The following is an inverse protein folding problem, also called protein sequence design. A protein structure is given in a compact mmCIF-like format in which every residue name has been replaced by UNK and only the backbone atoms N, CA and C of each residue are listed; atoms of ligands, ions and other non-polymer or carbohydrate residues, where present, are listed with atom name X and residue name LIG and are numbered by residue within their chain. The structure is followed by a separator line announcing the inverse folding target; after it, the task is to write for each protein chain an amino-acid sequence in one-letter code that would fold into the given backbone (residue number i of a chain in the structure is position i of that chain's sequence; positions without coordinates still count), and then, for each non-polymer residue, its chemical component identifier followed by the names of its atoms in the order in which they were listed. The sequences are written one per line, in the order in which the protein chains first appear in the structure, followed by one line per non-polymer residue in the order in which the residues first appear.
data_IF_046329468244
#
_entry.id   IF_046329468244
#
_cell.length_a   1.000
_cell.length_b   1.000
_cell.length_c   1.000
_cell.angle_alpha   90.00
_cell.angle_beta   90.00
_cell.angle_gamma   90.00
#
_symmetry.space_group_name_H-M   'P 1'
#
loop_
_entity.id
_entity.type
_entity.pdbx_description
1 polymer ?
#
# COMPACT_ATOMS: atom_id res chain seq x y z
N UNK A 1 -16.00 13.24 -11.44
CA UNK A 1 -16.30 12.40 -10.67
C UNK A 1 -15.41 12.15 -9.48
N UNK A 2 -15.67 11.98 -8.06
CA UNK A 2 -14.82 11.91 -7.41
C UNK A 2 -14.29 10.06 -7.01
N UNK A 3 -13.08 9.98 -6.87
CA UNK A 3 -12.73 8.86 -6.35
C UNK A 3 -12.01 8.83 -4.92
N UNK A 4 -12.90 8.03 -4.36
CA UNK A 4 -12.75 7.78 -3.09
C UNK A 4 -11.45 6.19 -2.94
N UNK A 5 -10.53 6.84 -1.88
CA UNK A 5 -9.59 6.17 -2.20
C UNK A 5 -9.69 5.74 -0.40
N UNK A 6 -9.32 4.57 -0.42
CA UNK A 6 -9.48 3.46 0.99
C UNK A 6 -8.33 2.86 1.23
N UNK A 7 -7.47 3.26 2.04
CA UNK A 7 -5.79 3.40 2.11
C UNK A 7 -6.02 1.88 3.14
N UNK A 8 -5.79 0.70 3.15
CA UNK A 8 -4.95 -0.34 3.88
C UNK A 8 -3.54 -0.32 4.43
N UNK A 9 -3.17 -0.26 5.53
CA UNK A 9 -2.06 -0.27 5.80
C UNK A 9 -1.23 -1.25 6.69
N UNK A 10 -0.57 -2.34 7.03
CA UNK A 10 0.02 -3.88 6.92
C UNK A 10 1.41 -3.36 7.71
N UNK A 11 1.91 -3.38 9.06
CA UNK A 11 2.81 -2.81 10.02
C UNK A 11 3.00 -2.37 11.04
N UNK A 12 3.38 -1.97 11.79
CA UNK A 12 3.26 -1.42 13.47
C UNK A 12 2.76 -0.33 12.99
N UNK A 13 2.34 0.22 14.41
CA UNK A 13 1.49 1.62 14.63
C UNK A 13 2.33 2.39 14.62
N UNK A 14 3.62 2.67 14.79
CA UNK A 14 4.36 3.84 14.37
C UNK A 14 4.48 4.17 13.09
N UNK A 15 4.82 3.18 11.98
CA UNK A 15 4.83 2.85 10.54
C UNK A 15 3.84 3.13 9.62
N UNK A 16 2.80 3.10 10.53
CA UNK A 16 1.62 3.26 9.84
C UNK A 16 1.27 4.07 10.10
N UNK A 17 1.33 5.38 11.18
CA UNK A 17 1.08 6.14 11.50
C UNK A 17 1.69 7.38 10.83
N UNK A 18 3.43 6.83 10.55
CA UNK A 18 3.94 8.03 10.05
C UNK A 18 3.95 8.05 8.17
N UNK A 19 3.01 6.78 7.50
CA UNK A 19 2.78 6.28 6.48
C UNK A 19 1.53 7.61 6.28
N UNK A 20 0.83 7.82 6.91
CA UNK A 20 -0.56 7.58 6.64
C UNK A 20 -0.36 9.63 6.87
N UNK A 21 0.35 9.75 7.86
CA UNK A 21 1.13 11.02 7.76
C UNK A 21 1.10 11.90 6.65
N UNK A 22 2.44 11.13 5.45
CA UNK A 22 2.97 11.24 4.59
C UNK A 22 1.37 11.42 3.55
N UNK A 23 1.10 10.30 3.56
CA UNK A 23 -0.56 10.47 2.62
C UNK A 23 -1.35 11.97 2.61
N UNK A 24 -1.25 12.00 4.20
CA UNK A 24 -2.56 13.17 4.03
C UNK A 24 -1.58 14.58 3.80
N UNK A 25 -0.39 14.80 4.24
CA UNK A 25 0.31 15.53 3.64
C UNK A 25 0.24 15.52 1.97
N UNK A 26 -0.49 14.94 1.37
CA UNK A 26 -0.02 15.08 -0.62
C UNK A 26 -1.10 15.86 -1.02
N UNK A 27 -1.70 16.96 -1.37
CA UNK A 27 -3.28 17.44 -1.69
C UNK A 27 -3.70 16.61 -2.85
N UNK A 28 -2.76 16.13 -3.34
CA UNK A 28 -3.57 15.24 -5.04
C UNK A 28 -3.85 14.34 -4.29
N UNK A 29 -3.82 13.52 -3.13
CA UNK A 29 -4.39 12.45 -3.01
C UNK A 29 -5.17 12.62 -1.35
N UNK A 30 -4.89 13.15 -0.51
CA UNK A 30 -5.32 13.34 0.58
C UNK A 30 -6.69 13.82 0.19
N UNK A 31 -7.38 14.59 -0.65
CA UNK A 31 -8.85 14.81 -0.86
C UNK A 31 -9.70 13.83 -1.52
N UNK A 32 -8.87 12.68 -1.36
CA UNK A 32 -9.61 11.40 -2.11
C UNK A 32 -9.94 10.85 -0.89
N UNK A 33 -8.85 10.47 -0.34
CA UNK A 33 -8.80 9.55 0.92
C UNK A 33 -9.78 9.75 2.05
N UNK A 34 -10.68 8.30 1.94
CA UNK A 34 -11.99 8.57 2.09
C UNK A 34 -11.97 7.80 3.95
N UNK A 35 -11.31 6.64 3.70
CA UNK A 35 -10.94 5.77 4.69
C UNK A 35 -9.51 5.46 5.45
N UNK A 36 -9.05 5.17 6.04
CA UNK A 36 -7.70 4.26 6.33
C UNK A 36 -7.83 3.20 7.41
N UNK A 37 -7.12 1.71 7.38
CA UNK A 37 -7.32 1.22 8.17
C UNK A 37 -5.76 0.83 8.85
N UNK A 38 -5.82 0.31 9.81
CA UNK A 38 -4.27 -0.35 10.03
C UNK A 38 -4.25 -1.72 10.25
N UNK A 39 -3.18 -2.87 10.35
CA UNK A 39 -3.16 -3.60 10.99
C UNK A 39 -1.49 -3.97 11.25
N UNK A 40 -1.46 -5.33 11.78
CA UNK A 40 -0.50 -5.72 11.97
C UNK A 40 -0.39 -6.95 11.99
N UNK A 41 -1.75 -7.87 11.69
CA UNK A 41 -1.88 -9.32 12.04
C UNK A 41 -2.51 -10.01 10.73
N UNK A 42 -1.64 -10.56 10.30
CA UNK A 42 -1.98 -11.56 9.05
C UNK A 42 -3.48 -12.09 8.91
N UNK A 43 -3.76 -12.54 10.06
CA UNK A 43 -5.49 -12.82 10.19
C UNK A 43 -6.32 -11.64 9.89
N UNK A 44 -6.29 -10.82 10.60
CA UNK A 44 -6.96 -9.52 10.57
C UNK A 44 -7.14 -9.22 9.25
N UNK A 45 -5.77 -9.32 7.76
CA UNK A 45 -5.82 -8.63 6.80
C UNK A 45 -6.58 -9.35 6.05
N UNK A 46 -6.72 -11.15 6.39
CA UNK A 46 -7.62 -11.92 5.59
C UNK A 46 -9.12 -11.54 5.86
N UNK A 47 -9.31 -11.16 7.23
CA UNK A 47 -10.56 -10.51 7.45
C UNK A 47 -11.11 -9.98 7.14
N UNK A 48 -9.87 -8.66 6.81
CA UNK A 48 -10.22 -7.17 5.91
C UNK A 48 -10.54 -7.31 4.82
N UNK A 49 -10.02 -8.33 3.82
CA UNK A 49 -10.38 -8.07 2.71
C UNK A 49 -11.79 -9.36 2.32
N UNK A 50 -12.04 -9.71 2.88
CA UNK A 50 -13.64 -9.78 3.02
C UNK A 50 -14.31 -9.06 2.85
N UNK A 51 -14.51 -8.18 4.13
CA UNK A 51 -15.61 -7.43 4.67
C UNK A 51 -15.27 -5.97 3.99
N UNK A 52 -13.95 -6.10 3.55
CA UNK A 52 -13.80 -4.28 2.98
C UNK A 52 -13.01 -4.37 1.75
N UNK A 53 -13.23 -2.99 1.14
CA UNK A 53 -12.87 -3.68 -0.17
C UNK A 53 -11.56 -2.05 -0.08
N UNK A 54 -10.79 -2.19 -0.21
CA UNK A 54 -9.48 -1.34 0.01
C UNK A 54 -9.17 -1.04 -1.13
N UNK A 55 -8.67 0.24 -1.82
CA UNK A 55 -8.50 0.63 -3.07
C UNK A 55 -6.83 0.83 -3.39
N UNK A 56 -5.95 0.36 -1.74
CA UNK A 56 -4.81 0.95 -2.57
C UNK A 56 -4.35 -0.25 -0.92
N UNK A 57 -3.28 -0.76 -0.87
CA UNK A 57 -2.62 -1.52 0.29
C UNK A 57 -1.14 -1.03 0.27
N UNK A 58 -0.88 -0.63 1.48
CA UNK A 58 0.82 -0.20 1.72
C UNK A 58 1.16 -1.28 2.82
N UNK A 59 2.27 -1.58 2.35
CA UNK A 59 3.26 -2.98 3.27
C UNK A 59 4.55 -2.14 3.66
N UNK A 60 4.60 -2.05 5.17
CA UNK A 60 5.60 -1.59 6.02
C UNK A 60 5.95 -2.82 6.43
N UNK A 61 5.48 -4.35 6.81
CA UNK A 61 6.20 -5.22 7.57
C UNK A 61 7.31 -5.23 7.15
N UNK A 62 8.33 -5.67 7.63
CA UNK A 62 9.70 -6.41 7.37
C UNK A 62 9.95 -7.51 7.22
N UNK A 63 10.78 -8.01 6.51
CA UNK A 63 11.50 -9.51 6.17
C UNK A 63 10.02 -9.95 5.51
N UNK A 64 10.06 -11.57 6.03
CA UNK A 64 9.01 -13.03 5.90
C UNK A 64 7.64 -12.17 5.63
N UNK A 65 7.26 -11.21 7.25
CA UNK A 65 5.69 -11.19 7.64
C UNK A 65 5.14 -10.10 6.12
N UNK A 66 6.31 -9.52 5.74
CA UNK A 66 5.71 -8.57 4.68
C UNK A 66 5.57 -9.10 3.50
N UNK A 67 6.70 -10.26 2.48
CA UNK A 67 6.45 -10.68 2.22
C UNK A 67 5.05 -11.75 1.87
N UNK A 68 4.94 -12.18 3.05
CA UNK A 68 3.40 -12.98 3.05
C UNK A 68 2.60 -12.21 3.23
N UNK A 69 2.32 -10.91 3.64
CA UNK A 69 1.71 -10.11 3.23
C UNK A 69 1.12 -9.23 2.18
N UNK A 70 1.99 -9.22 1.47
CA UNK A 70 1.71 -8.86 -0.04
C UNK A 70 1.23 -10.08 -1.02
N UNK A 71 1.73 -11.97 -0.50
CA UNK A 71 1.33 -12.88 -1.07
C UNK A 71 0.04 -13.02 -0.61
N UNK A 72 -0.24 -13.10 0.39
CA UNK A 72 -2.09 -13.17 0.57
C UNK A 72 -2.76 -11.93 0.26
N UNK A 73 -2.71 -10.77 0.26
CA UNK A 73 -3.29 -9.52 -0.48
C UNK A 73 -3.86 -9.75 -1.92
N UNK A 74 -2.32 -10.12 -2.38
CA UNK A 74 -2.49 -10.58 -4.23
C UNK A 74 -3.15 -11.78 -4.16
N UNK A 75 -3.28 -13.00 -3.99
CA UNK A 75 -4.03 -14.29 -3.48
C UNK A 75 -5.47 -14.00 -3.52
N UNK A 76 -5.75 -13.00 -2.43
CA UNK A 76 -7.43 -12.42 -2.29
C UNK A 76 -7.95 -11.59 -3.34
N UNK A 77 -6.70 -10.38 -3.66
CA UNK A 77 -7.59 -9.37 -4.67
C UNK A 77 -5.92 -9.07 -5.37
N UNK A 78 -6.01 -10.10 -6.92
CA UNK A 78 -5.24 -10.05 -7.67
C UNK A 78 -4.75 -8.39 -8.25
N UNK A 79 -6.05 -7.71 -8.25
CA UNK A 79 -5.75 -6.15 -8.71
C UNK A 79 -5.40 -5.34 -7.92
N UNK A 80 -5.73 -5.28 -6.64
CA UNK A 80 -5.34 -4.59 -5.83
C UNK A 80 -4.08 -4.16 -5.84
N UNK A 81 -3.98 -2.85 -5.72
CA UNK A 81 -2.43 -2.19 -6.27
C UNK A 81 -1.87 -2.15 -4.87
N UNK A 82 -0.25 -2.56 -4.58
CA UNK A 82 0.23 -2.61 -3.44
C UNK A 82 1.55 -1.88 -3.86
N UNK A 83 1.69 -1.39 -3.01
CA UNK A 83 2.99 -0.40 -2.23
C UNK A 83 3.62 -0.45 -1.41
N UNK A 84 5.02 -1.55 -1.63
CA UNK A 84 5.56 -2.58 -0.85
C UNK A 84 7.04 -1.65 -0.16
N UNK A 85 7.10 -1.37 1.06
CA UNK A 85 8.21 -0.29 1.70
C UNK A 85 9.09 -1.47 2.55
N UNK A 86 9.75 -1.83 2.07
CA UNK A 86 10.86 -2.72 3.22
C UNK A 86 12.39 -2.46 3.72
N UNK A 87 13.02 -2.55 4.33
CA UNK A 87 14.43 -2.32 5.13
C UNK A 87 15.57 -3.42 3.92
N UNK A 88 14.78 -3.85 3.19
CA UNK A 88 15.91 -4.90 2.36
C UNK A 88 15.19 -5.03 1.03
N UNK A 89 16.44 -4.53 -0.01
CA UNK A 89 16.38 -3.96 -1.23
C UNK A 89 15.99 -5.59 -2.15
N UNK A 90 16.42 -6.68 -1.08
CA UNK A 90 16.05 -7.81 -2.12
C UNK A 90 14.29 -7.96 -2.39
N UNK A 91 13.88 -7.76 -1.70
CA UNK A 91 12.42 -7.80 -1.79
C UNK A 91 12.07 -7.20 -3.15
N UNK A 92 12.84 -6.46 -3.57
CA UNK A 92 12.55 -5.54 -5.22
C UNK A 92 11.88 -6.65 -6.18
N UNK A 93 13.34 -7.69 -6.40
CA UNK A 93 12.61 -8.89 -6.97
C UNK A 93 11.26 -9.62 -7.09
N UNK A 94 11.08 -10.07 -5.50
CA UNK A 94 9.50 -10.78 -5.26
C UNK A 94 8.35 -9.76 -5.37
N UNK A 95 8.43 -8.70 -5.19
CA UNK A 95 7.64 -7.26 -5.52
C UNK A 95 7.46 -7.44 -6.79
N UNK A 96 8.28 -7.79 -7.83
CA UNK A 96 8.01 -7.84 -9.28
C UNK A 96 7.21 -9.05 -9.70
N UNK A 97 7.43 -10.00 -8.94
CA UNK A 97 6.81 -11.23 -9.44
C UNK A 97 5.74 -11.44 -8.84
N UNK A 98 4.97 -10.44 -8.00
CA UNK A 98 3.88 -10.93 -7.40
C UNK A 98 3.06 -9.42 -7.84
N UNK A 99 3.53 -8.61 -8.81
CA UNK A 99 2.70 -8.13 -9.29
C UNK A 99 2.47 -6.42 -8.94
N UNK A 100 3.38 -6.35 -7.48
CA UNK A 100 3.48 -4.79 -6.93
C UNK A 100 3.22 -3.60 -7.66
N UNK A 101 2.54 -2.79 -7.07
CA UNK A 101 2.39 -1.48 -8.12
C UNK A 101 3.79 -0.99 -7.67
N UNK A 102 4.19 -0.16 -6.81
CA UNK A 102 5.46 -0.25 -6.39
C UNK A 102 6.40 -0.94 -5.43
N UNK A 103 7.42 -0.65 -5.23
CA UNK A 103 8.52 -1.47 -4.14
C UNK A 103 9.34 0.22 -3.91
N UNK A 104 10.07 -0.31 -2.42
CA UNK A 104 11.41 0.99 -2.05
C UNK A 104 11.69 0.96 -1.01
N UNK A 105 12.45 1.37 -0.71
CA UNK A 105 13.08 1.50 0.69
C UNK A 105 12.70 1.94 1.39
N UNK A 106 12.65 1.66 3.02
CA UNK A 106 11.69 2.43 3.80
C UNK A 106 12.99 3.65 4.39
N UNK A 107 12.36 5.27 4.45
CA UNK A 107 11.31 5.64 4.86
C UNK A 107 10.21 5.92 3.44
N UNK A 108 8.65 5.58 4.44
CA UNK A 108 7.71 6.02 3.09
C UNK A 108 8.00 7.85 3.16
N UNK A 109 7.89 8.52 2.31
CA UNK A 109 8.52 9.76 1.68
C UNK A 109 7.51 10.20 0.93
N UNK A 110 7.09 11.57 0.98
CA UNK A 110 6.16 12.22 -0.18
C UNK A 110 6.66 11.75 -1.31
N UNK A 111 8.12 11.82 -1.64
CA UNK A 111 8.88 11.73 -2.87
C UNK A 111 8.55 10.07 -3.35
N UNK A 112 8.31 9.44 -2.84
CA UNK A 112 8.11 7.83 -2.66
C UNK A 112 6.76 7.29 -3.41
N UNK A 113 5.71 8.28 -2.69
CA UNK A 113 4.61 8.45 -2.46
C UNK A 113 3.68 8.98 -4.12
N UNK A 114 4.44 9.42 -4.53
CA UNK A 114 4.35 10.39 -5.98
C UNK A 114 4.68 8.96 -6.70
N UNK A 115 5.81 8.90 -7.15
CA UNK A 115 6.09 7.94 -7.86
C UNK A 115 5.46 6.64 -8.26
N UNK A 116 4.90 6.30 -6.67
CA UNK A 116 3.90 4.68 -6.64
C UNK A 116 3.12 5.45 -7.35
N UNK A 117 2.65 6.40 -6.94
CA UNK A 117 1.08 7.01 -8.11
C UNK A 117 1.24 7.36 -9.22
N UNK A 118 2.12 7.74 -9.61
CA UNK A 118 2.17 7.83 -10.84
C UNK A 118 2.67 6.30 -11.64
N UNK A 119 2.83 5.45 -10.83
CA UNK A 119 3.09 4.36 -11.46
C UNK A 119 1.97 3.81 -11.78
N UNK A 120 1.06 3.85 -10.60
CA UNK A 120 -0.32 3.40 -10.76
C UNK A 120 -1.16 4.02 -12.16
N UNK A 121 -1.08 5.24 -12.49
CA UNK A 121 -1.27 6.42 -13.53
C UNK A 121 -1.08 5.41 -15.22
N UNK A 122 0.43 4.59 -14.71
CA UNK A 122 0.50 3.99 -15.78
C UNK A 122 0.23 2.60 -15.97
N UNK A 123 -0.43 1.58 -14.78
CA UNK A 123 -0.99 0.96 -15.08
C UNK A 123 -2.62 0.97 -15.08
N UNK A 124 -3.36 2.50 -15.52
CA UNK A 124 -4.48 2.50 -15.56
C UNK A 124 -5.21 2.71 -14.38
N UNK A 125 -4.67 3.18 -13.45
CA UNK A 125 -5.26 3.35 -11.99
C UNK A 125 -4.86 4.65 -11.38
N UNK A 126 -6.03 5.62 -12.02
CA UNK A 126 -5.99 6.98 -11.50
C UNK A 126 -6.57 7.49 -10.43
N UNK A 127 -5.23 8.00 -8.99
CA UNK A 127 -5.73 8.75 -8.05
C UNK A 127 -5.29 9.94 -8.07
N UNK A 128 -4.40 10.72 -8.93
CA UNK A 128 -3.84 11.37 -8.46
C UNK A 128 -3.99 12.48 -9.76
N UNK A 129 -5.52 13.49 -9.90
CA UNK A 129 -5.83 13.96 -10.84
C UNK A 129 -5.76 15.69 -10.42
#
# INVERSE_FOLDING_TARGET
MDQNVNVLLFGSDPECRAAIDVLNGLDALSAHIRQHRHLSDLEELEMVLVDWSPTLLLVLADGAEGMECVYRAKERRPSLPVFWFSDDRQFGMQSYRLNCAYFSIKPVTPENIHKALQRCDHMGIRYAK
#
